data_IF_448509850649
#
_entry.id   IF_448509850649
#
_cell.length_a   1.000
_cell.length_b   1.000
_cell.length_c   1.000
_cell.angle_alpha   90.00
_cell.angle_beta   90.00
_cell.angle_gamma   90.00
#
_symmetry.space_group_name_H-M   'P 1'
#
loop_
_entity.id
_entity.type
_entity.pdbx_description
1 polymer ?
#
# COMPACT_ATOMS: atom_id res chain seq x y z
N UNK A 1 2.15 15.86 23.73
CA UNK A 1 1.18 15.50 22.66
C UNK A 1 1.93 14.09 21.87
N UNK A 2 1.52 13.01 22.62
CA UNK A 2 1.87 11.47 21.47
C UNK A 2 0.92 12.28 20.17
N UNK A 3 1.44 12.38 19.01
CA UNK A 3 0.75 12.01 17.66
C UNK A 3 0.11 10.87 17.65
N UNK A 4 -1.02 10.31 17.66
CA UNK A 4 -1.26 8.91 17.01
C UNK A 4 -1.44 8.78 16.22
N UNK A 5 -0.34 8.12 14.98
CA UNK A 5 -0.50 7.96 14.03
C UNK A 5 -1.71 6.50 13.60
N UNK A 6 -2.38 6.77 12.72
CA UNK A 6 -3.52 5.84 12.14
C UNK A 6 -3.01 5.26 10.86
N UNK A 7 -2.14 4.14 10.50
CA UNK A 7 -1.81 3.77 9.10
C UNK A 7 -3.15 2.28 8.59
N UNK A 8 -3.35 3.06 7.76
CA UNK A 8 -3.91 1.74 6.77
C UNK A 8 -3.20 0.78 6.38
N UNK A 9 -3.43 -0.38 6.15
CA UNK A 9 -3.08 -1.70 5.60
C UNK A 9 -3.73 -2.45 4.52
N UNK A 10 -3.39 -2.96 3.08
CA UNK A 10 -4.28 -3.46 2.13
C UNK A 10 -2.98 -4.34 1.69
N UNK A 11 -3.78 -5.64 0.92
CA UNK A 11 -2.58 -6.33 0.02
C UNK A 11 -3.46 -6.85 -1.24
N UNK A 12 -2.62 -7.32 -2.22
CA UNK A 12 -2.88 -8.74 -2.98
C UNK A 12 -4.82 -7.88 -3.61
N UNK A 13 -4.65 -7.16 -4.22
CA UNK A 13 -5.86 -6.43 -4.55
C UNK A 13 -6.18 -7.19 -6.01
N UNK A 14 -5.28 -7.07 -6.70
CA UNK A 14 -5.15 -8.48 -8.26
C UNK A 14 -5.94 -7.17 -8.91
N UNK A 15 -6.07 -5.90 -9.43
CA UNK A 15 -6.92 -5.66 -9.85
C UNK A 15 -6.17 -5.12 -11.56
N UNK A 16 -6.75 -5.00 -12.89
CA UNK A 16 -7.82 -6.06 -12.46
C UNK A 16 -7.36 -7.36 -12.42
N UNK A 17 -8.63 -8.36 -12.06
CA UNK A 17 -7.87 -9.54 -12.24
C UNK A 17 -9.07 -10.66 -10.96
N UNK A 18 -8.65 -10.34 -9.91
CA UNK A 18 -9.48 -11.37 -8.95
C UNK A 18 -10.48 -10.53 -8.46
N UNK A 19 -10.13 -8.80 -8.92
CA UNK A 19 -10.93 -7.32 -8.40
C UNK A 19 -11.38 -7.05 -9.68
N UNK A 20 -12.43 -6.92 -9.97
CA UNK A 20 -12.67 -5.32 -11.52
C UNK A 20 -12.93 -4.71 -11.11
N UNK A 21 -13.24 -4.11 -9.44
CA UNK A 21 -12.73 -2.82 -8.86
C UNK A 21 -12.73 -2.60 -7.09
N UNK A 22 -12.08 -1.84 -6.82
CA UNK A 22 -11.87 -1.59 -5.58
C UNK A 22 -13.24 -2.15 -4.79
N UNK A 23 -13.18 -2.45 -3.70
CA UNK A 23 -14.54 -2.28 -2.40
C UNK A 23 -15.29 -1.24 -2.27
N UNK A 24 -16.40 -1.08 -2.30
CA UNK A 24 -17.06 0.25 -2.69
C UNK A 24 -16.87 0.94 -1.14
N UNK A 25 -16.53 0.33 0.30
CA UNK A 25 -16.21 0.98 1.26
C UNK A 25 -15.03 0.96 1.80
N UNK A 26 -13.58 0.47 0.58
CA UNK A 26 -12.22 1.01 1.27
C UNK A 26 -11.94 2.56 1.23
N UNK A 27 -12.93 3.16 0.64
CA UNK A 27 -12.45 4.76 1.14
C UNK A 27 -12.93 5.28 2.04
N UNK A 28 -13.71 4.76 2.25
CA UNK A 28 -14.73 5.07 4.01
C UNK A 28 -13.49 4.37 5.18
N UNK A 29 -13.42 3.37 4.71
CA UNK A 29 -12.62 2.42 5.71
C UNK A 29 -11.01 3.32 6.16
N UNK A 30 -10.13 3.64 4.90
CA UNK A 30 -9.09 4.28 5.33
C UNK A 30 -9.37 5.75 5.75
N UNK A 31 -10.96 6.52 5.45
CA UNK A 31 -10.96 7.49 6.03
C UNK A 31 -9.90 8.06 7.38
N UNK A 32 -9.65 9.05 7.28
CA UNK A 32 -8.95 9.61 8.30
C UNK A 32 -7.14 9.16 8.53
N UNK A 33 -6.73 7.89 8.19
CA UNK A 33 -5.48 7.66 7.95
C UNK A 33 -5.01 8.17 7.92
N UNK A 34 -3.77 8.67 8.05
CA UNK A 34 -2.18 9.32 7.90
C UNK A 34 -1.31 8.84 6.51
N UNK A 35 -1.51 7.51 6.38
CA UNK A 35 -0.93 6.87 5.47
C UNK A 35 -1.71 5.69 4.61
N UNK A 36 -1.86 5.06 4.02
CA UNK A 36 -2.08 3.48 3.52
C UNK A 36 -0.91 3.13 2.97
N UNK A 37 -0.72 2.01 3.09
CA UNK A 37 0.41 0.81 2.76
C UNK A 37 -0.22 -0.35 2.16
N UNK A 38 0.56 -0.63 0.84
CA UNK A 38 -0.24 -1.86 0.12
C UNK A 38 1.16 -2.89 -0.01
N UNK A 39 0.64 -3.70 0.58
CA UNK A 39 1.93 -4.78 0.38
C UNK A 39 2.21 -5.81 -0.70
N UNK A 40 1.79 -4.89 -2.08
CA UNK A 40 1.82 -5.12 -3.47
C UNK A 40 1.30 -6.19 -3.94
N UNK A 41 1.13 -6.78 -5.51
CA UNK A 41 -0.01 -7.49 -6.09
C UNK A 41 -1.28 -6.38 -6.52
N UNK A 42 -0.76 -5.33 -7.29
CA UNK A 42 -1.82 -4.17 -7.42
C UNK A 42 -2.16 -4.66 -9.12
N UNK A 43 -1.41 -4.88 -10.01
CA UNK A 43 -1.39 -5.12 -11.58
C UNK A 43 -1.97 -4.06 -12.19
N UNK A 44 -2.39 -2.80 -11.52
CA UNK A 44 -2.60 -2.03 -12.09
C UNK A 44 -2.30 -0.39 -10.81
N UNK A 45 -1.77 0.80 -11.63
CA UNK A 45 -1.80 1.86 -11.00
C UNK A 45 -2.83 2.77 -10.52
N UNK A 46 -4.12 1.90 -11.13
CA UNK A 46 -5.64 3.21 -10.80
C UNK A 46 -5.96 2.68 -9.25
N UNK A 47 -5.46 1.92 -8.88
CA UNK A 47 -5.54 1.14 -7.25
C UNK A 47 -4.80 2.69 -6.61
N UNK A 48 -3.40 2.48 -6.59
CA UNK A 48 -2.48 3.43 -6.43
C UNK A 48 -3.30 4.91 -6.26
N UNK A 49 -3.96 5.56 -7.40
CA UNK A 49 -4.25 6.84 -7.69
C UNK A 49 -5.37 6.85 -7.12
N UNK A 50 -6.16 5.64 -6.98
CA UNK A 50 -8.03 5.44 -6.29
C UNK A 50 -7.13 5.82 -4.71
N UNK A 51 -6.42 5.17 -4.16
CA UNK A 51 -5.94 5.09 -2.91
C UNK A 51 -5.65 6.10 -2.28
N UNK A 52 -4.62 6.83 -3.15
CA UNK A 52 -3.69 8.66 -2.97
C UNK A 52 -4.60 9.15 -2.77
N UNK A 53 -6.18 9.54 -3.18
CA UNK A 53 -7.15 10.41 -2.84
C UNK A 53 -7.33 10.22 -1.56
N UNK A 54 -7.22 9.20 -0.72
CA UNK A 54 -7.89 9.53 0.74
C UNK A 54 -6.82 9.47 1.93
N UNK A 55 -5.37 9.23 1.34
CA UNK A 55 -4.11 9.41 2.22
C UNK A 55 -2.76 9.05 1.22
N UNK A 56 -1.95 9.57 1.46
CA UNK A 56 -0.55 9.30 1.04
C UNK A 56 -0.38 7.55 0.87
N UNK A 57 -0.11 7.31 -0.12
CA UNK A 57 -0.11 5.46 -0.41
C UNK A 57 1.35 5.01 -0.50
N UNK A 58 1.62 4.24 -0.08
CA UNK A 58 3.14 3.48 0.00
C UNK A 58 2.75 2.34 -0.63
N UNK A 59 3.34 1.60 -1.81
CA UNK A 59 3.38 0.36 -2.49
C UNK A 59 4.62 -0.55 -2.14
N UNK A 60 4.37 -1.62 -1.76
CA UNK A 60 5.70 -2.62 -2.20
C UNK A 60 5.49 -3.35 -3.39
N UNK A 61 6.33 -3.31 -4.27
CA UNK A 61 6.02 -4.16 -5.39
C UNK A 61 5.99 -5.83 -4.95
N UNK A 62 4.84 -6.03 -5.23
CA UNK A 62 4.59 -7.49 -5.81
C UNK A 62 4.80 -8.36 -7.11
N UNK A 63 4.68 -9.46 -7.17
CA UNK A 63 5.18 -10.14 -8.47
C UNK A 63 4.00 -10.39 -9.26
N UNK A 64 3.25 -9.70 -9.25
CA UNK A 64 1.98 -9.44 -10.15
C UNK A 64 2.25 -7.65 -10.33
N UNK A 65 3.10 -7.15 -9.93
CA UNK A 65 3.45 -5.51 -10.69
C UNK A 65 4.28 -5.03 -11.79
N UNK A 66 4.62 -6.66 -12.22
CA UNK A 66 5.66 -6.40 -13.17
C UNK A 66 5.66 -5.43 -14.38
N UNK A 67 6.41 -4.26 -14.28
CA UNK A 67 6.94 -3.23 -15.32
C UNK A 67 5.43 -2.35 -15.22
N UNK A 68 5.29 -2.10 -14.18
CA UNK A 68 5.39 -0.29 -13.17
C UNK A 68 5.63 -0.22 -12.70
N UNK A 69 5.65 1.17 -13.31
CA UNK A 69 6.65 2.71 -12.93
C UNK A 69 6.06 3.43 -12.33
N UNK A 70 6.37 3.61 -10.89
CA UNK A 70 5.64 5.30 -10.54
C UNK A 70 6.38 5.43 -8.67
N UNK A 71 7.10 6.98 -8.62
CA UNK A 71 7.84 7.18 -7.16
C UNK A 71 6.83 6.49 -5.95
N UNK A 72 5.57 5.93 -5.89
CA UNK A 72 4.75 5.16 -4.42
C UNK A 72 5.31 4.16 -4.37
N UNK A 73 6.10 3.16 -5.63
CA UNK A 73 6.26 1.93 -5.42
C UNK A 73 7.73 1.68 -5.29
N UNK A 74 7.67 0.75 -4.49
CA UNK A 74 9.28 0.47 -4.03
C UNK A 74 9.31 -1.11 -3.73
N UNK A 75 10.81 -1.29 -4.38
CA UNK A 75 10.61 -2.84 -3.45
C UNK A 75 10.30 -3.50 -2.17
N UNK A 76 11.01 -2.19 -1.45
CA UNK A 76 10.34 -2.14 -0.10
C UNK A 76 10.72 -0.63 0.52
N UNK A 77 9.74 -1.05 1.58
CA UNK A 77 9.48 0.59 2.40
C UNK A 77 10.02 0.67 3.42
N UNK A 78 10.93 1.63 4.23
CA UNK A 78 11.20 1.90 5.62
C UNK A 78 10.64 3.29 5.87
N UNK A 79 9.69 3.51 6.53
CA UNK A 79 8.80 4.48 7.21
C UNK A 79 9.02 4.81 8.55
N UNK A 80 9.05 6.51 8.65
CA UNK A 80 8.91 6.35 10.29
C UNK A 80 7.83 7.14 10.63
N UNK A 81 7.00 6.83 11.58
CA UNK A 81 5.52 7.07 12.26
C UNK A 81 6.03 7.56 13.58
N UNK A 82 6.38 9.00 13.76
CA UNK A 82 6.71 9.20 15.11
C UNK A 82 8.31 8.43 15.75
N UNK A 83 7.96 7.74 16.41
CA UNK A 83 8.98 6.93 16.95
C UNK A 83 9.38 5.52 16.80
N UNK A 84 8.50 5.44 16.25
CA UNK A 84 8.48 3.69 15.29
C UNK A 84 8.72 3.63 14.04
N UNK A 85 9.56 2.73 13.60
CA UNK A 85 9.81 2.49 11.88
C UNK A 85 8.98 1.41 11.58
N UNK A 86 8.55 1.28 10.10
CA UNK A 86 7.49 0.22 9.89
C UNK A 86 8.40 0.09 8.75
N UNK A 87 8.57 -1.22 8.26
CA UNK A 87 9.15 -2.14 7.21
C UNK A 87 7.88 -2.62 6.29
N UNK A 88 8.14 -2.63 5.25
CA UNK A 88 7.24 -3.25 4.82
C UNK A 88 7.84 -3.47 3.16
N UNK A 89 7.93 -4.97 2.77
CA UNK A 89 7.82 -5.99 1.36
C UNK A 89 7.01 -7.20 1.09
N UNK A 90 6.59 -7.56 -0.07
CA UNK A 90 6.15 -8.20 -0.67
C UNK A 90 6.50 -9.65 -0.02
N UNK A 91 7.55 -9.62 -0.51
CA UNK A 91 7.66 -10.88 -0.05
C UNK A 91 9.33 -10.54 1.04
N UNK A 92 9.27 -11.19 1.92
CA UNK A 92 10.46 -11.42 3.27
C UNK A 92 11.43 -12.73 2.65
N UNK A 93 12.74 -12.38 1.73
CA UNK A 93 13.43 -14.10 1.75
C UNK A 93 13.53 -14.55 3.32
N UNK A 94 12.82 -15.73 3.77
CA UNK A 94 13.24 -16.32 4.81
C UNK A 94 14.79 -16.77 4.91
N UNK A 95 16.01 -16.52 5.99
CA UNK A 95 17.15 -16.87 6.02
C UNK A 95 17.14 -18.54 6.24
N UNK A 96 17.78 -18.91 4.73
CA UNK A 96 18.24 -20.42 4.83
C UNK A 96 18.71 -20.96 6.61
#
# INVERSE_FOLDING_TARGET
MTSEFRIGLISDTHMPGALKALWPGVFDFFSGCDAILHAGDLHTLDIVDALSKVAPTYVALGNGDDGLTDPRLAEHWLLTFGETQVGMMHHCPSPE
#
